data_IF_915043110556
#
_entry.id   IF_915043110556
#
_cell.length_a   1.000
_cell.length_b   1.000
_cell.length_c   1.000
_cell.angle_alpha   90.00
_cell.angle_beta   90.00
_cell.angle_gamma   90.00
#
_symmetry.space_group_name_H-M   'P 1'
#
loop_
_entity.id
_entity.type
_entity.pdbx_description
1 polymer ?
#
# COMPACT_ATOMS: atom_id res chain seq x y z
N UNK A 1 7.64 -48.52 -16.75
CA UNK A 1 8.34 -46.99 -16.98
C UNK A 1 7.91 -45.89 -16.01
N UNK A 2 7.88 -46.12 -14.80
CA UNK A 2 7.10 -44.87 -13.93
C UNK A 2 7.98 -43.90 -13.64
N UNK A 3 9.76 -43.79 -13.78
CA UNK A 3 10.79 -42.87 -13.30
C UNK A 3 10.81 -41.52 -13.52
N UNK A 4 10.22 -41.09 -15.21
CA UNK A 4 10.37 -39.76 -15.97
C UNK A 4 9.26 -39.29 -15.33
N UNK A 5 7.91 -39.76 -15.12
CA UNK A 5 6.78 -38.87 -14.82
C UNK A 5 6.67 -38.12 -12.95
N UNK A 6 7.56 -39.04 -12.41
CA UNK A 6 8.19 -38.86 -11.10
C UNK A 6 9.05 -37.39 -11.40
N UNK A 7 9.60 -37.28 -11.93
CA UNK A 7 11.12 -36.57 -12.06
C UNK A 7 10.34 -35.36 -12.29
N UNK A 8 9.71 -35.29 -13.49
CA UNK A 8 9.01 -33.81 -13.98
C UNK A 8 7.99 -33.15 -13.36
N UNK A 9 7.28 -34.22 -12.67
CA UNK A 9 6.51 -33.58 -11.21
C UNK A 9 7.62 -33.40 -9.98
N UNK A 10 8.28 -33.72 -9.65
CA UNK A 10 9.56 -33.02 -8.56
C UNK A 10 9.91 -31.49 -9.72
N UNK A 11 10.83 -31.56 -10.60
CA UNK A 11 11.14 -30.60 -11.49
C UNK A 11 9.86 -29.52 -11.44
N UNK A 12 8.59 -29.87 -11.84
CA UNK A 12 7.70 -29.14 -11.93
C UNK A 12 7.31 -27.69 -9.92
N UNK A 13 7.51 -28.66 -9.37
CA UNK A 13 7.41 -28.47 -7.47
C UNK A 13 9.10 -27.49 -7.39
N UNK A 14 9.55 -27.63 -8.16
CA UNK A 14 11.33 -27.01 -7.83
C UNK A 14 10.99 -26.10 -8.73
N UNK A 15 10.55 -26.09 -9.66
CA UNK A 15 10.37 -24.87 -10.84
C UNK A 15 9.26 -24.34 -9.84
N UNK A 16 8.23 -24.73 -9.34
CA UNK A 16 7.26 -23.76 -8.89
C UNK A 16 7.52 -23.17 -7.69
N UNK A 17 8.49 -23.33 -7.10
CA UNK A 17 9.37 -23.02 -5.50
C UNK A 17 10.61 -22.14 -5.95
N UNK A 18 11.12 -21.52 -7.07
CA UNK A 18 12.36 -21.33 -7.95
C UNK A 18 11.30 -20.07 -8.35
N UNK A 19 9.99 -20.22 -9.21
CA UNK A 19 9.04 -19.07 -9.86
C UNK A 19 8.82 -18.78 -8.51
N UNK A 20 8.50 -18.85 -7.15
CA UNK A 20 8.50 -18.22 -6.25
C UNK A 20 9.37 -16.98 -6.05
N UNK A 21 10.62 -17.72 -6.54
CA UNK A 21 11.25 -16.19 -7.16
C UNK A 21 12.01 -15.64 -5.47
N UNK A 22 12.84 -16.24 -4.72
CA UNK A 22 14.10 -16.38 -3.84
C UNK A 22 13.63 -15.20 -2.68
N UNK A 23 13.91 -16.02 -1.48
CA UNK A 23 13.45 -15.51 0.05
C UNK A 23 12.42 -14.72 0.36
N UNK A 24 11.52 -15.07 -0.35
CA UNK A 24 9.65 -14.72 0.51
C UNK A 24 9.60 -15.40 1.15
N UNK A 25 9.98 -16.34 1.96
CA UNK A 25 9.24 -17.43 2.85
C UNK A 25 9.44 -17.58 4.39
N UNK A 26 10.00 -16.16 4.84
CA UNK A 26 9.86 -16.07 6.23
C UNK A 26 9.52 -14.50 6.52
N UNK A 27 9.58 -13.39 5.04
CA UNK A 27 8.58 -12.35 4.73
C UNK A 27 7.86 -12.26 5.59
N UNK A 28 7.85 -11.27 7.02
CA UNK A 28 6.68 -11.32 7.94
C UNK A 28 5.76 -10.29 7.51
N UNK A 29 4.64 -10.73 7.37
CA UNK A 29 3.21 -10.10 6.28
C UNK A 29 3.07 -9.53 7.87
N UNK A 30 2.71 -7.46 7.17
CA UNK A 30 1.81 -7.13 8.27
C UNK A 30 0.46 -7.38 8.35
N UNK A 31 0.03 -7.68 9.70
CA UNK A 31 -1.69 -7.58 9.64
C UNK A 31 -2.10 -6.70 9.76
N UNK A 32 -3.43 -6.78 8.67
CA UNK A 32 -4.21 -5.26 8.37
C UNK A 32 -5.07 -4.51 9.74
N UNK A 33 -5.27 -5.84 10.41
CA UNK A 33 -6.14 -5.62 11.36
C UNK A 33 -7.40 -6.41 11.63
N UNK A 34 -7.71 -7.26 9.94
CA UNK A 34 -8.93 -7.78 9.94
C UNK A 34 -8.48 -8.87 9.61
N UNK A 35 -8.96 -9.94 10.06
CA UNK A 35 -8.81 -11.24 9.62
C UNK A 35 -9.86 -11.87 8.16
N UNK A 36 -10.86 -10.97 7.67
CA UNK A 36 -11.09 -11.27 6.92
C UNK A 36 -10.26 -10.62 5.54
N UNK A 37 -9.88 -9.52 5.97
CA UNK A 37 -8.99 -8.87 5.05
C UNK A 37 -7.71 -9.59 4.79
N UNK A 38 -7.01 -9.54 6.45
CA UNK A 38 -6.17 -10.12 5.98
C UNK A 38 -5.53 -11.81 5.21
N UNK A 39 -6.98 -12.71 5.29
CA UNK A 39 -6.71 -13.65 4.65
C UNK A 39 -7.28 -13.55 3.24
N UNK A 40 -7.47 -12.51 2.27
CA UNK A 40 -7.83 -11.96 1.04
C UNK A 40 -6.36 -11.97 0.39
N UNK A 41 -5.64 -11.71 1.53
CA UNK A 41 -3.76 -11.58 0.82
C UNK A 41 -3.35 -12.76 0.51
N UNK A 42 -2.21 -13.36 0.11
CA UNK A 42 -1.92 -14.72 0.11
C UNK A 42 -0.65 -14.98 0.65
N UNK A 43 -0.58 -13.42 1.93
CA UNK A 43 0.80 -13.81 2.92
C UNK A 43 0.07 -13.84 4.14
N UNK A 44 -1.39 -13.62 4.36
CA UNK A 44 -2.12 -13.15 6.02
C UNK A 44 -2.12 -11.66 6.38
N UNK A 45 -1.50 -10.91 5.48
CA UNK A 45 -1.55 -9.34 5.64
C UNK A 45 -0.72 -9.39 4.36
N UNK A 46 -0.43 -7.61 4.76
CA UNK A 46 0.02 -7.29 3.44
C UNK A 46 1.61 -7.94 3.44
N UNK A 47 2.25 -8.15 2.14
CA UNK A 47 3.69 -8.26 2.09
C UNK A 47 4.60 -7.01 2.87
N UNK A 48 5.47 -7.32 3.84
CA UNK A 48 6.41 -5.98 4.75
C UNK A 48 7.25 -5.46 3.79
N UNK A 49 7.47 -6.87 2.48
CA UNK A 49 8.67 -5.81 1.82
C UNK A 49 8.45 -6.43 0.39
N UNK A 50 8.38 -5.00 -0.38
CA UNK A 50 7.78 -4.85 -1.56
C UNK A 50 6.89 -3.08 -2.03
N UNK A 51 7.23 -3.79 -3.47
CA UNK A 51 6.22 -1.81 -3.83
C UNK A 51 4.31 -2.45 -3.75
N UNK A 52 3.80 -1.17 -3.04
CA UNK A 52 2.18 -1.34 -3.12
C UNK A 52 1.94 -0.05 -3.48
N UNK A 53 0.96 -0.47 -4.83
CA UNK A 53 0.43 1.01 -5.54
C UNK A 53 -0.63 1.39 -5.09
N UNK A 54 -0.57 2.51 -4.95
CA UNK A 54 -2.66 3.13 -3.81
C UNK A 54 -3.01 4.26 -5.19
N UNK A 55 -4.26 4.22 -5.66
CA UNK A 55 -4.90 5.13 -6.54
C UNK A 55 -6.10 5.48 -5.94
N UNK A 56 -6.27 6.99 -6.00
CA UNK A 56 -7.23 7.74 -5.35
C UNK A 56 -7.62 8.57 -6.45
N UNK A 57 -9.00 9.19 -6.40
CA UNK A 57 -9.52 10.12 -6.80
C UNK A 57 -8.62 11.53 -6.79
N UNK A 58 -8.36 12.36 -7.75
CA UNK A 58 -7.61 13.86 -8.09
C UNK A 58 -8.74 14.37 -7.12
N UNK A 59 -8.18 15.18 -5.91
CA UNK A 59 -8.75 16.44 -4.97
C UNK A 59 -9.06 15.52 -3.75
N UNK A 60 -9.22 14.21 -4.04
CA UNK A 60 -9.21 13.76 -2.44
C UNK A 60 -8.11 13.64 -1.39
N UNK A 61 -8.44 13.48 0.19
CA UNK A 61 -7.37 13.12 0.50
C UNK A 61 -7.57 11.54 1.00
N UNK A 62 -8.56 10.76 1.02
CA UNK A 62 -8.94 9.55 0.79
C UNK A 62 -7.82 8.60 0.65
N UNK A 63 -6.69 8.35 -0.40
CA UNK A 63 -5.91 7.98 -0.66
C UNK A 63 -4.80 8.08 0.18
N UNK A 64 -4.66 9.43 0.68
CA UNK A 64 -3.33 9.74 1.60
C UNK A 64 -3.25 9.19 2.87
N UNK A 65 -4.70 9.33 3.33
CA UNK A 65 -4.98 8.83 4.80
C UNK A 65 -5.04 7.08 5.10
N UNK A 66 -5.63 6.56 3.78
CA UNK A 66 -5.15 5.48 4.13
C UNK A 66 -4.11 4.90 3.91
N UNK A 67 -3.02 5.36 2.63
CA UNK A 67 -1.78 4.98 2.82
C UNK A 67 -0.88 5.30 4.25
N UNK A 68 -2.03 6.69 4.98
CA UNK A 68 -0.70 6.73 6.08
C UNK A 68 -1.03 6.05 6.59
N UNK A 69 -2.41 5.08 7.03
CA UNK A 69 -2.65 3.88 7.73
C UNK A 69 -2.16 2.60 7.50
N UNK A 70 -1.82 2.39 6.42
CA UNK A 70 -1.44 1.11 5.83
C UNK A 70 0.30 1.86 5.94
N UNK A 71 1.20 2.95 5.98
CA UNK A 71 2.23 3.07 6.55
C UNK A 71 2.51 2.76 7.59
N UNK A 72 1.76 3.43 8.74
CA UNK A 72 1.68 2.80 10.25
C UNK A 72 1.69 1.54 10.66
N UNK A 73 0.76 0.64 9.95
CA UNK A 73 0.91 -0.67 10.13
C UNK A 73 2.33 -1.14 9.47
N UNK A 74 3.03 -0.80 8.61
CA UNK A 74 3.98 -1.36 8.01
C UNK A 74 4.88 -0.80 9.17
N UNK A 75 5.31 0.39 9.40
CA UNK A 75 6.38 1.10 10.18
C UNK A 75 6.47 -0.06 11.74
N UNK A 76 5.16 0.10 12.06
CA UNK A 76 4.92 -0.75 13.30
C UNK A 76 5.02 0.71 14.84
N UNK A 77 5.35 0.36 15.54
CA UNK A 77 5.56 1.57 16.87
C UNK A 77 6.79 1.80 17.22
N UNK A 78 7.69 1.16 15.93
CA UNK A 78 9.18 1.90 16.14
C UNK A 78 9.58 2.43 14.67
N UNK A 79 8.85 2.34 13.90
CA UNK A 79 9.42 2.65 12.59
C UNK A 79 9.07 3.95 12.12
N UNK A 80 10.01 4.49 11.27
CA UNK A 80 10.39 5.44 10.86
C UNK A 80 9.66 5.36 9.60
N UNK A 81 8.73 6.58 8.94
CA UNK A 81 8.83 6.92 7.81
C UNK A 81 9.15 8.00 7.09
N UNK A 82 9.31 7.74 5.83
CA UNK A 82 9.73 8.71 4.99
C UNK A 82 8.54 8.99 3.90
N UNK A 83 7.92 10.60 3.92
CA UNK A 83 6.57 10.34 3.11
C UNK A 83 7.13 11.70 2.03
N UNK A 84 7.49 11.59 1.29
CA UNK A 84 7.77 11.88 -0.54
C UNK A 84 6.85 12.44 -1.00
N UNK A 85 6.83 13.42 -1.94
CA UNK A 85 5.64 14.78 -2.05
C UNK A 85 6.47 15.23 -3.31
N UNK A 86 5.37 15.76 -4.23
CA UNK A 86 5.69 16.76 -5.32
C UNK A 86 5.06 18.28 -5.02
N UNK A 87 6.49 19.28 -5.13
CA UNK A 87 6.14 20.57 -4.44
C UNK A 87 4.96 21.03 -4.78
N UNK A 88 4.44 20.55 -6.10
CA UNK A 88 2.98 21.44 -6.38
C UNK A 88 2.08 21.14 -5.60
N UNK A 89 1.88 19.53 -5.42
CA UNK A 89 0.96 19.16 -4.55
C UNK A 89 0.51 19.78 -3.31
N UNK A 90 2.11 19.94 -2.83
CA UNK A 90 1.81 20.80 -1.78
C UNK A 90 0.92 22.13 -1.92
N UNK A 91 1.68 22.85 -2.73
CA UNK A 91 1.42 24.37 -2.95
C UNK A 91 -0.37 24.11 -2.91
N UNK A 92 -0.97 23.19 -3.83
CA UNK A 92 -2.86 22.89 -3.88
C UNK A 92 -3.50 22.00 -2.53
N UNK A 93 -2.74 21.44 -1.89
CA UNK A 93 -3.38 20.12 -0.89
C UNK A 93 -2.87 21.17 0.55
N UNK A 94 -1.82 21.93 0.60
CA UNK A 94 -0.85 22.14 1.79
C UNK A 94 -0.22 20.74 2.51
N UNK A 95 -0.06 20.61 3.55
CA UNK A 95 1.08 19.76 4.08
C UNK A 95 -0.04 18.32 5.00
N UNK A 96 -0.01 17.35 5.31
CA UNK A 96 -0.38 16.38 5.96
C UNK A 96 -0.32 16.99 7.17
N UNK A 97 -1.88 17.21 7.86
CA UNK A 97 -2.10 17.61 9.01
C UNK A 97 -1.40 16.51 10.09
N UNK A 98 -0.67 17.23 10.87
CA UNK A 98 -0.11 16.43 12.05
C UNK A 98 -0.97 15.73 13.13
N UNK A 99 -1.38 15.87 13.53
CA UNK A 99 -2.29 15.81 14.99
C UNK A 99 -3.66 14.52 14.12
N UNK A 100 -3.29 14.54 12.86
CA UNK A 100 -4.80 13.53 12.13
C UNK A 100 -3.58 12.37 12.06
N UNK A 101 -2.34 12.84 11.74
CA UNK A 101 -1.22 11.74 11.50
C UNK A 101 -0.94 10.73 12.67
N UNK A 102 -1.52 11.64 13.48
CA UNK A 102 -1.28 11.53 15.68
C UNK A 102 -1.83 9.79 15.83
N UNK A 103 -3.29 10.30 15.22
CA UNK A 103 -4.22 9.30 15.15
C UNK A 103 -3.97 8.13 14.51
N UNK A 104 -3.35 7.53 13.44
CA UNK A 104 -2.58 6.99 12.73
C UNK A 104 -1.35 6.25 13.62
N UNK A 105 -1.28 6.63 14.38
CA UNK A 105 -0.17 6.08 15.71
C UNK A 105 1.33 7.22 14.65
N UNK A 106 1.45 7.58 13.83
CA UNK A 106 2.58 8.40 13.34
C UNK A 106 2.53 10.09 13.73
N UNK A 107 4.17 9.96 14.91
CA UNK A 107 4.24 10.72 15.40
C UNK A 107 5.46 11.64 14.91
N UNK A 108 5.55 12.94 15.30
CA UNK A 108 6.30 13.91 14.53
C UNK A 108 7.84 13.55 14.71
N UNK A 109 8.35 12.88 15.49
CA UNK A 109 9.74 12.51 15.75
C UNK A 109 10.00 10.84 14.84
N UNK A 110 8.93 10.30 14.23
CA UNK A 110 8.89 9.30 13.38
C UNK A 110 8.50 9.14 11.68
N UNK A 111 8.45 10.84 11.26
CA UNK A 111 8.09 11.30 10.17
C UNK A 111 8.63 12.05 9.79
N UNK A 112 9.60 12.15 8.41
CA UNK A 112 10.25 12.65 7.80
C UNK A 112 9.01 12.82 6.39
N UNK A 113 9.39 14.46 6.20
CA UNK A 113 8.99 14.81 4.89
C UNK A 113 9.81 15.54 4.51
N UNK A 114 9.47 14.99 2.88
CA UNK A 114 10.57 15.52 1.64
C UNK A 114 9.41 16.41 0.76
N UNK A 115 10.42 16.88 -0.08
CA UNK A 115 9.85 17.63 -1.35
C UNK A 115 10.52 17.27 -2.61
N UNK A 116 10.09 17.19 -3.95
CA UNK A 116 10.67 16.82 -5.13
C UNK A 116 10.02 17.86 -6.15
N UNK A 117 10.77 18.35 -6.99
CA UNK A 117 10.65 19.07 -7.96
C UNK A 117 9.97 18.34 -9.11
N UNK A 118 10.22 17.18 -9.07
CA UNK A 118 9.93 16.83 -10.60
C UNK A 118 9.31 15.13 -10.15
N UNK A 119 8.40 14.51 -10.98
CA UNK A 119 7.78 13.04 -10.98
C UNK A 119 9.57 11.73 -11.35
N UNK A 120 10.47 12.25 -11.93
CA UNK A 120 11.63 12.18 -12.32
C UNK A 120 12.46 12.05 -10.50
N UNK A 121 12.44 13.03 -10.39
CA UNK A 121 13.38 13.48 -9.14
C UNK A 121 12.81 12.66 -7.74
N UNK A 122 11.49 12.69 -7.83
CA UNK A 122 10.58 12.07 -6.37
C UNK A 122 10.40 10.08 -6.79
N UNK A 123 10.75 9.73 -7.81
CA UNK A 123 11.28 8.42 -8.19
C UNK A 123 12.54 8.03 -7.75
N UNK A 124 13.31 8.95 -8.08
CA UNK A 124 14.87 8.58 -7.77
C UNK A 124 15.01 9.00 -6.13
N UNK A 125 14.31 9.58 -5.82
CA UNK A 125 14.32 9.84 -3.77
C UNK A 125 14.17 9.01 -3.53
N UNK A 126 12.80 8.03 -3.90
CA UNK A 126 12.02 7.22 -3.46
C UNK A 126 12.76 6.19 -3.49
N UNK A 127 13.75 5.73 -4.81
CA UNK A 127 14.27 4.66 -5.05
C UNK A 127 16.01 4.52 -3.64
N UNK A 128 16.14 5.67 -3.69
CA UNK A 128 17.60 5.92 -2.24
C UNK A 128 17.07 6.21 -1.07
N UNK A 129 15.24 6.20 -0.84
CA UNK A 129 15.04 6.14 0.58
C UNK A 129 14.96 4.14 0.53
N UNK A 130 13.93 3.66 -0.41
CA UNK A 130 14.51 1.94 -0.21
C UNK A 130 16.06 1.61 -0.66
N UNK A 131 16.94 2.25 -0.18
CA UNK A 131 18.43 1.39 0.41
C UNK A 131 18.94 1.93 1.40
N UNK A 132 18.02 2.96 2.25
CA UNK A 132 18.24 3.06 3.50
C UNK A 132 17.52 2.89 4.51
N UNK A 133 18.08 1.10 5.25
CA UNK A 133 18.04 0.35 6.20
C UNK A 133 17.80 1.15 7.40
N UNK A 134 17.53 2.10 7.44
CA UNK A 134 16.98 3.45 8.84
C UNK A 134 15.34 3.24 8.51
N UNK A 135 14.89 3.62 7.55
CA UNK A 135 13.51 4.04 7.20
C UNK A 135 12.55 2.01 7.31
N UNK A 136 11.73 2.21 7.70
CA UNK A 136 10.45 1.07 7.49
C UNK A 136 9.74 1.23 6.65
N UNK A 137 9.41 2.28 6.19
CA UNK A 137 8.67 2.93 4.97
C UNK A 137 8.86 3.58 4.03
N UNK A 138 8.66 4.02 2.93
CA UNK A 138 9.50 5.25 1.95
C UNK A 138 7.33 5.42 1.44
N UNK A 139 7.15 6.21 1.56
CA UNK A 139 5.94 6.41 0.49
C UNK A 139 6.11 7.44 -0.33
N UNK A 140 5.73 7.68 -0.95
CA UNK A 140 5.60 8.57 -2.50
C UNK A 140 4.38 8.92 -3.52
N UNK A 141 3.92 10.19 -2.84
CA UNK A 141 2.81 10.61 -3.48
C UNK A 141 2.92 11.67 -4.11
N UNK A 142 2.03 11.34 -5.74
CA UNK A 142 1.86 12.35 -6.67
C UNK A 142 2.09 11.34 -8.26
N UNK A 143 2.94 10.16 -7.87
CA UNK A 143 3.75 9.52 -8.94
C UNK A 143 2.92 8.17 -8.78
N UNK A 144 3.02 7.24 -10.43
CA UNK A 144 3.01 6.21 -10.81
C UNK A 144 3.77 6.09 -11.59
N UNK A 145 5.10 5.08 -11.37
CA UNK A 145 5.95 4.34 -11.91
C UNK A 145 5.26 3.43 -13.51
N UNK A 146 6.41 3.79 -14.51
CA UNK A 146 6.16 2.45 -15.13
C UNK A 146 6.28 1.01 -14.65
N UNK A 147 6.17 0.16 -15.77
CA UNK A 147 6.97 -1.06 -15.80
C UNK A 147 8.60 -0.99 -14.92
N UNK A 148 9.31 0.09 -16.27
CA UNK A 148 10.55 -0.17 -15.26
C UNK A 148 11.26 0.09 -14.64
N UNK A 149 10.62 1.44 -13.56
CA UNK A 149 10.64 2.07 -12.51
C UNK A 149 9.89 1.13 -11.51
N UNK A 150 9.23 0.66 -11.85
CA UNK A 150 8.41 -0.60 -10.84
C UNK A 150 9.13 -1.62 -10.67
N UNK A 151 9.99 -2.16 -11.91
CA UNK A 151 10.72 -3.00 -11.22
C UNK A 151 11.92 -2.55 -10.57
N UNK A 152 13.07 -1.72 -10.53
CA UNK A 152 13.79 -1.27 -9.81
C UNK A 152 13.44 -0.99 -8.75
N UNK A 153 12.28 -0.54 -8.30
CA UNK A 153 11.73 -0.08 -7.04
C UNK A 153 11.33 -1.39 -6.35
N UNK A 154 10.53 -2.42 -6.74
CA UNK A 154 10.88 -3.41 -6.45
C UNK A 154 12.09 -4.46 -5.84
N UNK A 155 12.96 -4.57 -6.52
CA UNK A 155 14.28 -4.93 -6.32
C UNK A 155 14.85 -3.95 -5.21
N UNK A 156 14.88 -3.02 -5.46
CA UNK A 156 15.82 -1.94 -4.07
C UNK A 156 14.55 -2.38 -2.81
N UNK A 157 13.51 -2.08 -2.57
CA UNK A 157 12.57 -3.02 -1.77
C UNK A 157 12.86 -4.55 -0.90
N UNK A 158 13.36 -4.83 -2.07
CA UNK A 158 13.62 -6.58 -1.67
C UNK A 158 14.74 -6.66 -1.51
N UNK A 159 16.24 -5.85 -1.35
CA UNK A 159 17.04 -5.83 -0.95
C UNK A 159 17.20 -5.24 0.51
N UNK A 160 16.85 -4.22 0.50
CA UNK A 160 16.43 -3.53 1.92
C UNK A 160 15.80 -3.54 3.16
N UNK A 161 14.20 -4.53 2.76
CA UNK A 161 13.32 -4.56 3.55
C UNK A 161 12.42 -3.43 3.55
N UNK A 162 12.86 -2.46 3.38
CA UNK A 162 12.26 -1.34 3.76
C UNK A 162 10.67 -1.60 2.71
N UNK A 163 9.32 -1.30 3.05
CA UNK A 163 7.95 -1.06 2.66
C UNK A 163 8.05 0.43 1.66
N UNK A 164 7.77 0.01 0.28
CA UNK A 164 7.22 1.13 -0.78
C UNK A 164 5.77 1.37 -0.88
N UNK A 165 5.23 2.54 -0.36
CA UNK A 165 3.96 2.68 -0.68
C UNK A 165 4.02 3.97 -2.10
N UNK A 166 3.29 3.99 -2.93
CA UNK A 166 3.37 4.68 -3.69
C UNK A 166 1.91 5.00 -4.25
N UNK A 167 1.81 6.60 -4.05
CA UNK A 167 0.37 6.92 -4.11
C UNK A 167 0.31 7.76 -5.43
N UNK A 168 -0.82 7.85 -6.33
CA UNK A 168 -1.38 8.44 -7.44
C UNK A 168 -2.61 8.73 -7.49
N UNK A 169 -2.90 9.87 -7.72
CA UNK A 169 -4.04 11.30 -7.95
C UNK A 169 -4.67 10.89 -9.32
N UNK A 170 -5.68 9.43 -9.38
CA UNK A 170 -5.85 9.28 -10.98
C UNK A 170 -5.43 7.94 -11.34
N UNK A 171 -5.81 7.40 -12.51
CA UNK A 171 -5.12 5.94 -12.46
C UNK A 171 -3.62 5.71 -12.79
N UNK A 172 -3.63 4.67 -12.54
CA UNK A 172 -1.85 4.21 -12.35
C UNK A 172 -2.37 3.35 -14.28
N UNK A 173 -0.61 3.27 -14.83
CA UNK A 173 -0.44 2.27 -15.45
C UNK A 173 -0.84 0.83 -15.32
N UNK A 174 -1.11 0.11 -16.57
CA UNK A 174 -2.01 -1.10 -16.36
C UNK A 174 -1.16 -1.95 -15.80
N UNK A 175 0.14 -2.00 -16.42
CA UNK A 175 1.13 -2.74 -16.23
C UNK A 175 2.43 -2.25 -14.91
N UNK A 176 2.64 -3.05 -14.24
CA UNK A 176 4.00 -2.50 -13.04
C UNK A 176 4.43 -3.83 -12.56
N UNK A 177 5.66 -3.87 -11.94
CA UNK A 177 6.01 -4.99 -10.84
C UNK A 177 5.57 -4.80 -9.55
N UNK A 178 4.43 -4.10 -9.01
CA UNK A 178 4.44 -3.95 -7.75
C UNK A 178 3.78 -5.30 -7.19
N UNK A 179 3.58 -5.64 -5.99
CA UNK A 179 2.66 -6.32 -5.31
C UNK A 179 1.41 -6.52 -5.50
N UNK A 180 0.91 -5.40 -5.04
CA UNK A 180 -0.31 -4.88 -4.84
C UNK A 180 -0.75 -3.94 -5.58
N UNK A 181 -2.01 -3.64 -6.19
CA UNK A 181 -2.70 -2.49 -6.44
C UNK A 181 -4.25 -2.06 -6.20
N UNK A 182 -4.45 -1.26 -5.04
CA UNK A 182 -5.66 -0.66 -4.47
C UNK A 182 -5.90 0.37 -5.24
N UNK A 183 -7.17 0.56 -5.42
CA UNK A 183 -7.82 1.95 -5.51
C UNK A 183 -8.78 2.39 -4.29
N UNK A 184 -8.92 3.34 -3.77
CA UNK A 184 -9.42 3.74 -2.89
C UNK A 184 -10.48 5.02 -3.05
N UNK A 185 -11.29 5.00 -2.05
CA UNK A 185 -12.46 6.21 -2.31
C UNK A 185 -12.95 6.81 -1.16
N UNK A 186 -13.26 8.01 -0.88
CA UNK A 186 -13.87 8.31 0.68
C UNK A 186 -15.06 7.20 0.86
N UNK A 187 -15.65 7.12 1.85
CA UNK A 187 -16.87 6.91 2.05
C UNK A 187 -17.51 7.18 3.34
N UNK A 188 -18.95 7.98 3.04
CA UNK A 188 -19.38 7.96 4.68
C UNK A 188 -19.09 7.26 5.44
N UNK A 189 -19.01 7.79 6.97
CA UNK A 189 -19.01 7.61 7.82
C UNK A 189 -19.91 8.18 9.07
N UNK A 190 -20.96 7.14 10.02
CA UNK A 190 -21.43 8.17 10.85
C UNK A 190 -21.00 8.81 12.18
N UNK A 191 -19.57 8.34 12.07
CA UNK A 191 -18.75 8.89 13.56
C UNK A 191 -17.83 9.89 12.82
N UNK A 192 -18.40 10.10 11.21
CA UNK A 192 -17.00 11.53 10.75
C UNK A 192 -15.55 11.07 10.92
N UNK A 193 -15.19 12.35 10.85
CA UNK A 193 -13.22 12.72 10.47
C UNK A 193 -12.97 11.32 11.79
N UNK A 194 -13.45 11.20 13.25
CA UNK A 194 -13.22 10.31 13.73
C UNK A 194 -13.00 8.75 13.82
N UNK A 195 -13.75 8.04 12.90
CA UNK A 195 -13.30 6.90 12.02
C UNK A 195 -13.76 7.15 10.54
N UNK A 196 -12.57 7.56 9.99
CA UNK A 196 -12.43 7.31 8.28
C UNK A 196 -12.50 6.28 7.79
N UNK A 197 -13.48 6.43 7.08
CA UNK A 197 -14.26 5.29 6.24
C UNK A 197 -13.61 5.08 4.53
N UNK A 198 -13.74 4.35 3.56
CA UNK A 198 -13.37 4.16 2.79
C UNK A 198 -13.53 2.85 1.70
N UNK A 199 -14.55 2.91 0.67
CA UNK A 199 -14.51 2.16 -0.32
C UNK A 199 -13.04 1.76 -0.89
N UNK A 200 -12.62 0.83 -0.73
CA UNK A 200 -11.56 0.19 -1.17
C UNK A 200 -11.94 -1.36 -2.24
N UNK A 201 -10.77 -1.34 -3.05
CA UNK A 201 -10.73 -2.14 -4.14
C UNK A 201 -9.10 -2.50 -4.35
N UNK A 202 -9.33 -3.68 -3.82
CA UNK A 202 -7.87 -5.01 -4.26
C UNK A 202 -7.72 -4.86 -5.88
N UNK A 203 -7.16 -4.26 -7.05
CA UNK A 203 -7.27 -4.29 -8.20
C UNK A 203 -6.34 -5.69 -8.81
N UNK A 204 -5.18 -5.57 -8.02
CA UNK A 204 -4.22 -6.82 -8.53
C UNK A 204 -3.36 -7.02 -7.29
N UNK A 205 -3.40 -8.66 -6.78
CA UNK A 205 -2.10 -9.08 -6.17
C UNK A 205 -1.21 -9.89 -6.79
N UNK A 206 -0.15 -9.70 -6.54
CA UNK A 206 0.67 -11.01 -6.79
C UNK A 206 0.72 -12.28 -5.91
N UNK A 207 -0.33 -13.70 -6.38
CA UNK A 207 -0.57 -14.46 -5.64
C UNK A 207 -1.78 -14.46 -4.93
N UNK A 208 -2.52 -13.51 -4.93
CA UNK A 208 -3.88 -13.05 -4.50
C UNK A 208 -4.98 -13.14 -5.76
N UNK A 209 -6.44 -12.67 -4.83
CA UNK A 209 -6.81 -12.95 -5.78
C UNK A 209 -7.98 -10.78 -5.78
N UNK A 210 -8.46 -10.82 -7.27
CA UNK A 210 -8.95 -9.09 -6.39
C UNK A 210 -9.92 -9.48 -5.62
N UNK A 211 -10.24 -7.94 -4.78
CA UNK A 211 -11.36 -8.07 -3.98
C UNK A 211 -11.79 -6.52 -3.31
N UNK A 212 -13.04 -6.19 -3.02
CA UNK A 212 -13.31 -5.19 -2.50
C UNK A 212 -14.13 -4.75 -1.10
N UNK A 213 -13.80 -4.27 -0.23
CA UNK A 213 -14.28 -3.58 0.81
C UNK A 213 -14.66 -2.53 1.08
N UNK A 214 -15.59 -2.14 2.19
CA UNK A 214 -15.81 -0.96 3.17
C UNK A 214 -14.69 -1.15 4.42
N UNK A 215 -13.64 -0.04 4.55
CA UNK A 215 -12.77 -0.09 5.64
C UNK A 215 -13.39 0.77 6.05
N UNK A 216 -12.99 0.36 7.22
CA UNK A 216 -12.60 1.47 8.85
C UNK A 216 -11.61 1.62 9.51
N UNK A 217 -11.06 2.41 9.64
CA UNK A 217 -10.23 2.78 10.69
C UNK A 217 -10.34 2.83 12.41
N UNK A 218 -10.21 2.01 13.29
CA UNK A 218 -9.78 1.63 14.74
C UNK A 218 -8.95 2.81 15.03
N UNK A 219 -9.22 3.38 16.14
CA UNK A 219 -7.75 4.17 16.11
C UNK A 219 -7.27 3.25 17.72
N UNK A 220 -8.31 2.92 18.46
CA UNK A 220 -7.29 2.03 19.22
C UNK A 220 -6.55 0.76 19.33
N UNK A 221 -6.85 0.29 18.32
CA UNK A 221 -6.52 -0.63 18.10
C UNK A 221 -5.16 -0.70 16.47
N UNK A 222 -5.03 0.60 16.11
CA UNK A 222 -4.73 1.18 15.22
C UNK A 222 -4.30 0.12 14.00
N UNK A 223 -5.60 -0.15 13.38
CA UNK A 223 -5.85 -1.29 12.24
C UNK A 223 -7.10 -0.77 11.56
N UNK A 224 -7.33 -1.39 10.35
CA UNK A 224 -8.37 -1.74 9.78
C UNK A 224 -9.17 -2.41 10.26
N UNK A 225 -10.73 -2.46 9.72
CA UNK A 225 -11.88 -3.06 10.20
C UNK A 225 -12.64 -3.10 8.90
N UNK A 226 -13.16 -4.37 8.51
CA UNK A 226 -14.31 -4.67 7.53
C UNK A 226 -15.83 -4.23 7.94
N UNK A 227 -16.02 -2.90 7.77
CA UNK A 227 -17.71 -2.63 7.94
C UNK A 227 -18.40 -3.22 7.38
N UNK A 228 -19.85 -3.32 7.52
CA UNK A 228 -20.59 -3.78 6.63
C UNK A 228 -21.29 -2.73 5.67
N UNK A 229 -21.16 -3.28 4.18
CA UNK A 229 -21.68 -1.77 3.34
C UNK A 229 -23.01 -1.73 4.32
N UNK A 230 -23.04 -0.11 4.59
CA UNK A 230 -24.12 0.30 5.03
C UNK A 230 -25.72 0.80 3.30
N UNK A 231 -26.86 -0.57 4.05
CA UNK A 231 -27.68 -0.80 2.90
C UNK A 231 -27.59 1.00 2.39
N UNK A 232 -27.19 1.88 1.73
CA UNK A 232 -27.88 2.69 1.00
C UNK A 232 -29.22 2.74 0.60
N UNK A 233 -29.99 3.83 1.52
CA UNK A 233 -31.25 3.55 0.42
C UNK A 233 -30.89 4.56 -0.85
N UNK A 234 -32.22 3.87 -1.91
CA UNK A 234 -31.87 4.12 -3.22
C UNK A 234 -31.58 6.04 -2.96
N UNK A 235 -30.82 6.85 -3.21
CA UNK A 235 -30.75 7.79 -3.64
C UNK A 235 -32.05 7.83 -5.60
N UNK A 236 -33.20 8.06 -5.26
CA UNK A 236 -33.81 8.43 -6.81
C UNK A 236 -32.51 8.69 -7.69
N UNK A 237 -32.71 8.25 -8.78
CA UNK A 237 -32.30 9.22 -10.26
C UNK A 237 -33.66 10.29 -10.00
N UNK A 238 -32.98 11.55 -10.52
CA UNK A 238 -32.77 12.99 -10.57
C UNK A 238 -32.41 13.12 -11.75
N UNK A 239 -33.42 13.27 -13.29
CA UNK A 239 -33.24 14.13 -14.40
C UNK A 239 -32.48 15.03 -14.82
#
# INVERSE_FOLDING_TARGET
>A
MPAAAADLSALRRRLRALERGGAMTERSAVPLGDPVLDRALPWGGLARVGVHQLEGLAGEASVSGFAAGLGARCAGPEGRLLWLRLRRDRQEAGLPYGPGLARYGITADRLILAEAESAAALLWALEEALRCGALSVALAEGVAPDLTASRRLQLAAEASGVTALMVSHGAAPVRSAVLTRWRVAAASSPSGVHRPRWQVELLRCRGGRPGSWMLEWENAALGFSVVPALAGRALAQAV
#
